data_IF_249618164403
#
_entry.id   IF_249618164403
#
_cell.length_a   1.000
_cell.length_b   1.000
_cell.length_c   1.000
_cell.angle_alpha   90.00
_cell.angle_beta   90.00
_cell.angle_gamma   90.00
#
_symmetry.space_group_name_H-M   'P 1'
#
loop_
_entity.id
_entity.type
_entity.pdbx_description
1 polymer ?
#
# COMPACT_ATOMS: atom_id res chain seq x y z
N UNK A 1 2.29 18.44 -16.75
CA UNK A 1 2.08 18.46 -14.52
C UNK A 1 2.15 16.96 -14.51
N UNK A 2 3.62 16.90 -13.74
CA UNK A 2 4.07 15.58 -13.04
C UNK A 2 2.82 14.92 -11.95
N UNK A 3 2.47 13.69 -12.13
CA UNK A 3 1.62 12.70 -11.52
C UNK A 3 2.31 12.38 -9.81
N UNK A 4 3.69 12.71 -9.48
CA UNK A 4 4.06 12.78 -8.55
C UNK A 4 3.73 13.53 -7.34
N UNK A 5 2.74 14.40 -7.49
CA UNK A 5 2.62 15.19 -6.65
C UNK A 5 0.95 15.22 -5.66
N UNK A 6 0.51 13.94 -6.09
CA UNK A 6 -0.35 13.28 -5.56
C UNK A 6 -0.29 12.01 -4.48
N UNK A 7 1.21 11.73 -4.68
CA UNK A 7 1.12 10.30 -3.39
C UNK A 7 1.56 11.22 -2.10
N UNK A 8 1.18 12.07 -1.66
CA UNK A 8 2.01 12.89 -0.18
C UNK A 8 0.33 13.58 0.20
N UNK A 9 -0.52 12.51 0.46
CA UNK A 9 -2.19 12.71 0.98
C UNK A 9 -1.45 13.36 2.73
N UNK A 10 -1.33 14.86 2.83
CA UNK A 10 -1.28 15.46 4.19
C UNK A 10 -0.77 14.41 5.50
N UNK A 11 -0.84 14.71 6.21
CA UNK A 11 -0.18 14.78 7.55
C UNK A 11 -1.52 14.63 8.28
N UNK A 12 -1.65 13.31 9.43
CA UNK A 12 -2.79 13.06 9.45
C UNK A 12 -3.44 13.56 10.72
N UNK A 13 -4.34 14.56 10.23
CA UNK A 13 -5.67 15.20 11.82
C UNK A 13 -5.96 13.79 12.57
N UNK A 14 -5.39 13.75 13.69
CA UNK A 14 -6.08 12.73 14.51
C UNK A 14 -6.93 11.66 14.12
N UNK A 15 -6.57 10.89 13.46
CA UNK A 15 -7.59 9.22 13.37
C UNK A 15 -6.75 8.04 13.32
N UNK A 16 -6.48 7.45 14.35
CA UNK A 16 -5.83 5.75 14.33
C UNK A 16 -4.03 6.27 14.06
N UNK A 17 -3.63 5.79 14.94
CA UNK A 17 -2.02 5.91 15.07
C UNK A 17 -1.47 5.32 13.88
N UNK A 18 -0.51 5.94 12.99
CA UNK A 18 -0.40 5.26 12.00
C UNK A 18 0.63 4.00 11.60
N UNK A 19 1.21 3.91 13.28
CA UNK A 19 2.38 2.94 13.70
C UNK A 19 1.55 1.55 14.00
N UNK A 20 0.04 1.36 13.57
CA UNK A 20 -0.62 0.56 13.96
C UNK A 20 -0.88 -0.26 12.63
N UNK A 21 -0.27 0.64 10.98
CA UNK A 21 -0.91 0.27 9.81
C UNK A 21 0.47 -0.33 9.25
N UNK A 22 1.62 0.28 9.93
CA UNK A 22 2.95 -0.36 9.51
C UNK A 22 4.03 1.34 9.45
N UNK A 23 4.87 1.05 8.47
CA UNK A 23 5.34 2.42 8.23
C UNK A 23 5.16 3.48 7.65
N UNK A 24 4.46 3.27 6.32
CA UNK A 24 3.71 4.09 5.62
C UNK A 24 1.95 3.35 5.34
N UNK A 25 1.40 4.39 4.87
CA UNK A 25 -0.12 4.39 4.38
C UNK A 25 -0.49 4.42 3.21
N UNK A 26 -1.01 3.86 2.13
CA UNK A 26 -0.93 3.94 0.65
C UNK A 26 -2.48 4.12 0.20
N UNK A 27 -2.83 5.01 -0.99
CA UNK A 27 -3.97 5.11 -1.27
C UNK A 27 -3.97 3.60 -1.98
N UNK A 28 -5.18 3.06 -1.72
CA UNK A 28 -5.68 1.84 -2.43
C UNK A 28 -5.82 2.08 -3.79
N UNK A 29 -6.44 3.14 -4.88
CA UNK A 29 -5.97 3.19 -6.10
C UNK A 29 -4.86 3.17 -6.75
N UNK A 30 -3.95 3.15 -5.97
CA UNK A 30 -2.29 4.02 -6.41
C UNK A 30 -1.98 2.22 -7.19
N UNK A 31 -1.65 3.00 -8.21
CA UNK A 31 -1.03 1.57 -9.13
C UNK A 31 -0.18 0.15 -8.60
N UNK A 32 -0.57 -0.41 -8.49
CA UNK A 32 0.32 -1.54 -8.13
C UNK A 32 1.78 -1.92 -8.78
N UNK A 33 2.12 -1.55 -9.84
CA UNK A 33 3.24 -1.74 -10.60
C UNK A 33 4.25 -0.06 -9.53
N UNK A 34 3.52 0.72 -9.94
CA UNK A 34 4.39 2.11 -9.01
C UNK A 34 4.40 1.98 -7.99
N UNK A 35 3.85 1.34 -7.06
CA UNK A 35 3.90 0.94 -6.11
C UNK A 35 5.30 -0.37 -5.64
N UNK A 36 5.08 -0.84 -7.04
CA UNK A 36 6.40 -2.50 -6.82
C UNK A 36 7.90 -1.43 -6.64
N UNK A 37 7.74 -0.72 -7.88
CA UNK A 37 8.80 0.34 -8.40
C UNK A 37 9.13 1.10 -7.01
N UNK A 38 8.50 2.03 -6.33
CA UNK A 38 8.88 2.73 -5.62
C UNK A 38 9.62 1.74 -4.31
N UNK A 39 9.18 0.43 -3.84
CA UNK A 39 9.65 0.21 -2.83
C UNK A 39 10.89 -0.90 -3.44
N UNK A 40 10.84 -1.37 -4.44
CA UNK A 40 11.74 -2.42 -5.26
C UNK A 40 11.63 -3.99 -5.18
N UNK A 41 10.62 -3.83 -5.31
CA UNK A 41 9.56 -4.81 -5.26
C UNK A 41 9.21 -5.92 -6.40
N UNK A 42 9.61 -6.94 -6.60
CA UNK A 42 9.32 -7.64 -7.90
C UNK A 42 7.83 -7.65 -8.57
N UNK A 43 7.87 -7.29 -9.47
CA UNK A 43 6.25 -6.94 -10.11
C UNK A 43 6.24 -7.82 -11.41
N UNK A 44 6.57 -8.83 -11.55
CA UNK A 44 6.58 -9.65 -13.03
C UNK A 44 5.19 -10.49 -12.87
N UNK A 45 4.87 -10.43 -13.91
CA UNK A 45 3.25 -10.96 -14.41
C UNK A 45 2.21 -10.34 -13.37
N UNK A 46 2.19 -9.31 -13.22
CA UNK A 46 1.17 -8.22 -12.44
C UNK A 46 0.22 -7.35 -13.94
N UNK A 47 -0.79 -7.51 -13.67
CA UNK A 47 -1.45 -6.75 -14.34
C UNK A 47 -1.16 -5.48 -14.68
N UNK A 48 -0.74 -4.87 -15.72
CA UNK A 48 -0.38 -3.06 -15.73
C UNK A 48 -1.60 -2.14 -14.63
N UNK A 49 -2.96 -2.49 -15.04
CA UNK A 49 -4.07 -1.94 -14.56
C UNK A 49 -4.08 -1.86 -13.09
N UNK A 50 -3.50 -2.87 -12.41
CA UNK A 50 -4.04 -3.48 -11.34
C UNK A 50 -3.90 -2.51 -10.06
N UNK A 51 -4.88 -2.07 -9.02
CA UNK A 51 -4.65 -1.09 -8.25
C UNK A 51 -3.95 -2.02 -6.83
N UNK A 52 -3.29 -1.09 -5.99
CA UNK A 52 -2.99 -2.02 -5.00
C UNK A 52 -4.68 -2.63 -4.47
N UNK A 53 -4.92 -1.69 -3.53
CA UNK A 53 -6.50 -2.07 -3.21
C UNK A 53 -7.03 -3.21 -4.04
N UNK A 54 -7.37 -3.58 -5.26
CA UNK A 54 -7.72 -4.81 -6.21
C UNK A 54 -7.10 -5.99 -5.80
N UNK A 55 -5.70 -5.48 -5.83
CA UNK A 55 -4.41 -6.75 -4.96
C UNK A 55 -4.69 -7.57 -4.01
N UNK A 56 -4.97 -6.45 -2.80
CA UNK A 56 -4.78 -6.96 -1.90
C UNK A 56 -6.27 -7.86 -1.54
N UNK A 57 -7.65 -6.91 -2.07
CA UNK A 57 -8.92 -7.71 -1.97
C UNK A 57 -8.65 -9.18 -2.30
N UNK A 58 -8.19 -9.23 -3.88
CA UNK A 58 -7.89 -10.71 -4.48
C UNK A 58 -7.04 -11.43 -3.21
N UNK A 59 -5.71 -10.99 -2.58
CA UNK A 59 -5.34 -11.76 -1.99
C UNK A 59 -5.72 -11.98 -0.58
N UNK A 60 -6.85 -11.15 0.11
CA UNK A 60 -7.90 -12.21 1.24
C UNK A 60 -8.93 -13.00 0.98
N UNK A 61 -9.39 -13.07 -0.73
CA UNK A 61 -10.17 -13.90 -1.10
C UNK A 61 -11.53 -14.14 -1.05
N UNK A 62 -11.63 -12.99 -0.13
CA UNK A 62 -13.18 -12.57 0.93
C UNK A 62 -13.20 -11.09 0.09
N UNK A 63 -14.53 -10.78 1.31
CA UNK A 63 -14.83 -9.37 1.15
C UNK A 63 -13.97 -8.58 2.33
N UNK A 64 -13.13 -7.88 1.82
CA UNK A 64 -12.06 -7.57 2.82
C UNK A 64 -12.99 -6.25 3.57
N UNK A 65 -12.28 -6.17 4.87
CA UNK A 65 -12.63 -5.42 5.89
C UNK A 65 -11.15 -4.54 7.01
N UNK A 66 -11.79 -3.96 7.07
CA UNK A 66 -10.32 -3.08 7.88
C UNK A 66 -9.86 -3.95 9.09
N UNK A 67 -8.42 -3.67 9.10
CA UNK A 67 -7.42 -4.77 9.68
C UNK A 67 -6.96 -6.58 8.81
N UNK A 68 -7.71 -6.57 7.50
CA UNK A 68 -7.45 -7.61 6.80
C UNK A 68 -5.70 -7.20 6.55
N UNK A 69 -4.79 -8.66 6.83
CA UNK A 69 -3.44 -8.13 6.69
C UNK A 69 -3.26 -9.52 5.56
N UNK A 70 -2.47 -9.16 4.55
CA UNK A 70 -1.54 -10.01 3.79
C UNK A 70 -0.27 -9.79 3.32
N UNK A 71 0.50 -11.18 3.12
CA UNK A 71 1.99 -10.59 2.83
C UNK A 71 2.45 -11.65 1.52
N UNK A 72 2.70 -10.17 1.35
CA UNK A 72 3.70 -10.30 -0.72
C UNK A 72 5.24 -9.53 -0.50
N UNK A 73 5.84 -10.28 -1.17
CA UNK A 73 7.36 -9.96 -1.27
C UNK A 73 8.00 -9.45 -0.38
N UNK A 74 8.00 -10.59 1.07
CA UNK A 74 8.09 -10.85 2.38
C UNK A 74 7.59 -9.11 3.26
N UNK A 75 6.07 -8.60 2.40
CA UNK A 75 6.56 -7.15 3.08
C UNK A 75 4.20 -7.24 3.68
N UNK A 76 4.51 -6.60 4.70
CA UNK A 76 3.19 -7.11 5.29
C UNK A 76 2.11 -6.20 5.00
N UNK A 77 1.36 -6.47 4.23
CA UNK A 77 -0.02 -4.94 3.71
C UNK A 77 -1.29 -5.60 4.98
N UNK A 78 -1.62 -4.22 5.12
CA UNK A 78 -2.92 -4.71 6.34
C UNK A 78 -3.84 -3.54 5.59
N UNK A 79 -5.21 -3.90 5.62
CA UNK A 79 -6.55 -2.91 4.74
C UNK A 79 -6.67 -1.56 6.58
N UNK A 80 -6.32 -0.71 5.93
CA UNK A 80 -6.42 0.30 7.02
C UNK A 80 -7.55 1.14 6.77
N UNK A 81 -8.29 1.25 5.98
CA UNK A 81 -9.60 2.41 5.10
C UNK A 81 -10.43 1.36 4.38
N UNK A 82 -11.75 1.32 4.82
CA UNK A 82 -12.51 1.11 3.42
C UNK A 82 -12.99 2.55 2.82
N UNK A 83 -13.55 2.04 1.84
CA UNK A 83 -14.28 3.06 0.77
C UNK A 83 -15.17 2.51 0.43
N UNK A 84 -16.64 2.44 0.78
CA UNK A 84 -17.64 1.25 0.76
C UNK A 84 -16.95 0.26 0.07
N UNK A 85 -17.36 -0.50 -0.69
CA UNK A 85 -16.73 -1.91 -0.98
C UNK A 85 -15.67 -2.21 -1.40
N UNK A 86 -14.76 -0.98 -1.69
CA UNK A 86 -13.42 -0.98 -1.97
C UNK A 86 -12.61 -0.53 -0.64
N UNK A 87 -10.96 -1.26 -0.92
CA UNK A 87 -10.07 -0.76 0.07
C UNK A 87 -9.58 0.74 -0.43
N UNK A 88 -9.87 1.60 0.89
CA UNK A 88 -9.67 3.01 0.23
C UNK A 88 -8.09 3.15 0.74
N UNK A 89 -7.46 2.37 1.87
CA UNK A 89 -6.07 2.44 2.17
C UNK A 89 -5.30 1.79 2.61
N UNK A 90 -4.54 0.91 2.63
CA UNK A 90 -3.56 0.19 2.66
C UNK A 90 -2.34 0.24 3.50
N UNK A 91 -1.88 -0.24 5.04
CA UNK A 91 -0.53 0.26 5.41
C UNK A 91 0.11 -1.05 5.00
N UNK A 92 1.89 -0.59 5.17
CA UNK A 92 2.50 -0.87 4.62
C UNK A 92 3.81 -1.46 5.94
N UNK A 93 4.30 -2.65 6.08
CA UNK A 93 5.11 -2.85 6.74
C UNK A 93 6.35 -3.99 6.35
N UNK A 94 7.89 -3.19 6.62
CA UNK A 94 8.66 -4.14 6.12
C UNK A 94 8.93 -5.10 6.90
N UNK A 95 9.90 -5.78 7.12
CA UNK A 95 10.79 -6.59 7.87
C UNK A 95 11.69 -5.74 8.61
N UNK A 96 12.00 -5.68 9.89
CA UNK A 96 13.05 -5.66 10.46
C UNK A 96 14.58 -5.06 9.79
N UNK A 97 14.84 -3.87 9.71
CA UNK A 97 16.40 -4.04 9.21
C UNK A 97 15.99 -3.85 7.39
N UNK A 98 15.11 -3.65 6.67
CA UNK A 98 14.65 -4.51 5.30
C UNK A 98 13.69 -3.16 4.86
N UNK A 99 13.88 -2.08 5.79
CA UNK A 99 12.84 -0.81 5.19
C UNK A 99 13.62 -0.32 3.91
N UNK A 100 12.93 -0.64 2.62
CA UNK A 100 13.48 0.58 1.75
C UNK A 100 13.58 2.03 2.35
N UNK A 101 14.63 2.38 2.30
CA UNK A 101 14.55 4.22 2.29
C UNK A 101 13.99 4.79 1.36
N UNK A 102 13.18 5.91 1.18
CA UNK A 102 12.62 6.15 -0.10
C UNK A 102 13.63 6.73 -0.87
N UNK A 103 14.48 5.86 -1.86
CA UNK A 103 15.33 5.47 -2.97
C UNK A 103 14.82 6.64 -3.51
N UNK A 104 14.88 8.46 -3.68
CA UNK A 104 14.87 9.02 -4.76
C UNK A 104 16.39 9.27 -4.93
N UNK A 105 16.15 8.40 -5.79
CA UNK A 105 18.00 8.26 -6.56
C UNK A 105 18.16 9.99 -6.64
N UNK A 106 18.94 10.38 -6.17
CA UNK A 106 19.04 11.66 -6.77
C UNK A 106 20.59 12.04 -7.96
#
# INVERSE_FOLDING_TARGET
MSALGKLFSQAPQRGLDLRFFGDFVLEGDAQLKAVAALYGLPAEGIDPDMTLGAFIAQKVGGAPIVGDQVEWNNTHWTVAVMDGNKIGKVGVRFPEGSRPGPGLFL
#
